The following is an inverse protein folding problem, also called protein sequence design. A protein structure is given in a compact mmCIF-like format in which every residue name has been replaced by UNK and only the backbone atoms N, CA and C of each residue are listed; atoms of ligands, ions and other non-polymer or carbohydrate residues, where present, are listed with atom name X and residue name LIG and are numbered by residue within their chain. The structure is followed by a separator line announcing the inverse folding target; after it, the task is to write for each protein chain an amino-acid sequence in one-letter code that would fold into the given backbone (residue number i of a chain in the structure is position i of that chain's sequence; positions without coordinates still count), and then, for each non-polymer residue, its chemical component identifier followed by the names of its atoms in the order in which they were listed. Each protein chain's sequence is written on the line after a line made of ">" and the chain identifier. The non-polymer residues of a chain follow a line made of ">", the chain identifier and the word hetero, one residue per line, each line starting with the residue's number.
data_IF_351314566516
#
_entry.id   IF_351314566516
#
_cell.length_a   1.000
_cell.length_b   1.000
_cell.length_c   1.000
_cell.angle_alpha   90.00
_cell.angle_beta   90.00
_cell.angle_gamma   90.00
#
_symmetry.space_group_name_H-M   'P 1'
#
loop_
_entity.id
_entity.type
_entity.pdbx_description
1 polymer ?
#
# COMPACT_ATOMS: atom_id res chain seq x y z
N UNK A 1 -2.61 -3.01 0.11
CA UNK A 1 -2.46 -2.35 0.72
C UNK A 1 -3.73 -1.55 1.18
N UNK A 2 -4.54 -1.66 2.89
CA UNK A 2 -5.55 -1.07 3.00
C UNK A 2 -5.55 0.30 3.99
N UNK A 3 -5.89 0.64 3.78
CA UNK A 3 -6.47 2.00 4.83
C UNK A 3 -7.69 1.49 5.69
N UNK A 4 -7.87 1.36 6.86
CA UNK A 4 -9.20 0.83 7.40
C UNK A 4 -10.17 2.41 8.10
N UNK A 5 -10.87 2.15 8.36
CA UNK A 5 -11.69 3.36 9.21
C UNK A 5 -11.07 3.29 10.47
N UNK A 6 -11.40 4.77 10.93
CA UNK A 6 -11.03 5.04 12.77
C UNK A 6 -11.46 3.65 13.13
N UNK A 7 -10.63 3.53 14.42
CA UNK A 7 -11.10 2.49 15.30
C UNK A 7 -10.81 0.53 15.02
N UNK A 8 -10.73 0.36 13.71
CA UNK A 8 -10.22 -0.85 13.55
C UNK A 8 -8.77 -1.28 12.99
N UNK A 9 -8.57 -2.38 13.34
CA UNK A 9 -6.90 -3.19 13.03
C UNK A 9 -7.50 -4.36 11.97
N UNK A 10 -6.72 -4.42 11.09
CA UNK A 10 -6.37 -5.44 10.21
C UNK A 10 -5.88 -7.17 11.46
N UNK A 11 -7.55 -7.58 11.59
CA UNK A 11 -6.80 -9.16 12.16
C UNK A 11 -7.38 -10.01 11.04
N UNK A 12 -7.12 -11.55 11.42
CA UNK A 12 -7.52 -12.26 10.50
C UNK A 12 -9.22 -12.35 10.19
N UNK A 13 -9.66 -11.85 10.39
CA UNK A 13 -11.12 -12.17 10.45
C UNK A 13 -11.66 -11.22 9.01
N UNK A 14 -11.08 -9.99 9.53
CA UNK A 14 -11.34 -9.01 8.12
C UNK A 14 -10.42 -9.49 7.41
N UNK A 15 -9.14 -10.09 7.33
CA UNK A 15 -8.77 -10.35 6.06
C UNK A 15 -9.20 -11.56 5.21
N UNK A 16 -9.73 -12.21 5.99
CA UNK A 16 -11.06 -13.48 5.98
C UNK A 16 -12.07 -13.03 4.99
N UNK A 17 -13.03 -11.96 5.30
CA UNK A 17 -13.73 -11.02 4.95
C UNK A 17 -13.50 -10.35 3.53
N UNK A 18 -12.12 -9.46 3.57
CA UNK A 18 -12.00 -9.00 1.99
C UNK A 18 -11.73 -10.11 1.13
N UNK A 19 -10.72 -10.97 1.62
CA UNK A 19 -10.25 -11.98 0.75
C UNK A 19 -11.96 -12.75 0.04
N UNK A 20 -13.07 -13.35 0.93
CA UNK A 20 -14.09 -13.79 0.55
C UNK A 20 -14.86 -12.18 -0.49
N UNK A 21 -14.91 -11.16 -0.21
CA UNK A 21 -15.45 -10.17 -0.71
C UNK A 21 -14.89 -10.32 -2.65
N UNK A 22 -13.40 -10.16 -2.44
CA UNK A 22 -12.64 -10.27 -3.81
C UNK A 22 -13.19 -11.45 -4.49
N UNK A 23 -13.41 -12.70 -3.77
CA UNK A 23 -13.79 -13.99 -4.63
C UNK A 23 -14.94 -14.42 -4.93
N UNK A 24 -16.27 -13.37 -4.37
CA UNK A 24 -17.23 -13.60 -4.76
C UNK A 24 -17.51 -12.41 -5.30
N UNK A 25 -17.47 -11.41 -5.70
CA UNK A 25 -17.52 -9.71 -6.16
C UNK A 25 -17.22 -10.01 -7.60
N UNK A 26 -15.48 -10.59 -7.52
CA UNK A 26 -14.49 -10.14 -8.59
C UNK A 26 -14.73 -11.99 -9.24
N UNK A 27 -13.51 -12.61 -8.30
CA UNK A 27 -13.28 -14.13 -8.88
C UNK A 27 -11.72 -14.18 -7.73
N UNK A 28 -11.49 -15.47 -7.81
CA UNK A 28 -10.57 -16.21 -6.69
C UNK A 28 -9.35 -15.62 -7.24
N UNK A 29 -9.18 -15.23 -8.69
CA UNK A 29 -7.72 -14.90 -9.67
C UNK A 29 -7.18 -13.25 -9.24
N UNK A 30 -8.21 -12.35 -8.36
CA UNK A 30 -7.74 -11.08 -7.75
C UNK A 30 -7.83 -11.29 -6.38
N UNK A 31 -7.67 -12.48 -5.49
CA UNK A 31 -7.79 -12.42 -3.99
C UNK A 31 -5.92 -11.99 -4.05
N UNK A 32 -5.42 -11.55 -3.26
CA UNK A 32 -4.46 -10.51 -3.30
C UNK A 32 -3.48 -12.08 -2.44
N UNK A 33 -1.98 -12.13 -2.57
CA UNK A 33 -1.20 -13.13 -1.70
C UNK A 33 -1.04 -11.95 -0.54
N UNK A 34 -1.08 -11.15 -0.25
CA UNK A 34 -0.89 -10.20 0.92
C UNK A 34 -2.00 -8.93 1.47
N UNK A 35 -2.00 -8.85 2.53
CA UNK A 35 -3.13 -7.62 3.15
C UNK A 35 -2.28 -7.10 4.07
N UNK A 36 -1.67 -5.79 3.86
CA UNK A 36 -1.09 -5.08 4.92
C UNK A 36 -2.19 -3.85 5.16
N UNK A 37 -2.22 -3.75 6.15
CA UNK A 37 -2.40 -2.04 6.90
C UNK A 37 -1.61 -0.95 6.95
N UNK A 38 -2.09 -0.24 6.16
CA UNK A 38 -1.05 1.50 6.08
C UNK A 38 -2.54 2.04 6.92
N UNK A 39 -1.41 3.60 7.51
CA UNK A 39 -1.58 4.85 7.88
C UNK A 39 -2.73 5.48 6.74
N UNK A 40 -1.96 5.24 5.42
CA UNK A 40 -3.17 6.39 4.72
C UNK A 40 -2.30 6.22 3.14
N UNK A 41 -2.89 6.57 2.43
CA UNK A 41 -1.96 6.17 0.66
C UNK A 41 -1.48 7.29 0.14
N UNK A 42 -0.10 7.10 -0.57
CA UNK A 42 0.55 8.01 -1.10
C UNK A 42 -0.09 8.94 -1.68
N UNK A 43 -0.23 9.85 -1.65
CA UNK A 43 -0.94 11.06 -3.09
C UNK A 43 -0.32 12.15 -3.39
N UNK A 44 -0.50 12.81 -4.45
CA UNK A 44 0.07 13.82 -5.65
C UNK A 44 -0.72 14.93 -4.65
N UNK A 45 -0.45 16.44 -4.95
CA UNK A 45 -1.05 17.14 -4.57
C UNK A 45 -2.61 17.81 -4.49
N UNK A 46 -2.85 16.75 -6.24
CA UNK A 46 -4.31 17.04 -6.95
C UNK A 46 -4.81 15.39 -6.28
N UNK A 47 -4.41 14.71 -5.25
CA UNK A 47 -5.09 13.82 -4.75
C UNK A 47 -4.85 12.65 -5.34
N UNK A 48 -4.48 12.37 -6.88
CA UNK A 48 -4.31 10.94 -7.13
C UNK A 48 -3.09 10.37 -6.24
N UNK A 49 -3.40 8.87 -6.84
CA UNK A 49 -2.50 7.77 -5.72
C UNK A 49 -1.01 7.59 -6.53
N UNK A 50 -0.38 7.38 -6.15
CA UNK A 50 1.31 7.66 -6.21
C UNK A 50 1.22 5.76 -6.57
N UNK A 51 0.44 4.64 -7.16
CA UNK A 51 0.48 3.53 -7.15
C UNK A 51 2.12 3.42 -8.30
N UNK A 52 2.57 3.98 -8.82
CA UNK A 52 3.20 3.73 -10.15
C UNK A 52 4.84 3.75 -9.22
N UNK A 53 5.08 5.08 -8.39
CA UNK A 53 6.31 5.33 -7.69
C UNK A 53 6.40 4.19 -6.66
N UNK A 54 5.27 3.53 -6.37
CA UNK A 54 5.14 2.49 -4.96
C UNK A 54 5.58 1.11 -5.59
N UNK A 55 4.87 0.95 -6.56
CA UNK A 55 5.42 -0.42 -7.83
C UNK A 55 7.07 -0.10 -7.91
N UNK A 56 7.33 0.63 -8.39
CA UNK A 56 9.16 1.28 -8.56
C UNK A 56 9.74 0.73 -7.75
N UNK A 57 9.81 1.11 -6.04
CA UNK A 57 10.65 0.99 -4.92
C UNK A 57 10.13 -0.27 -4.86
N UNK A 58 9.10 -0.94 -4.60
CA UNK A 58 9.11 -2.62 -4.66
C UNK A 58 9.51 -3.32 -5.59
N UNK A 59 10.14 -2.91 -6.60
CA UNK A 59 10.90 -3.65 -7.44
C UNK A 59 12.47 -3.27 -7.42
N UNK A 60 12.72 -2.36 -6.08
CA UNK A 60 14.40 -1.80 -5.69
C UNK A 60 14.55 -0.98 -6.29
N UNK A 61 13.94 0.49 -6.96
CA UNK A 61 14.40 1.42 -7.62
C UNK A 61 14.76 2.05 -6.29
N UNK A 62 15.65 3.39 -6.67
CA UNK A 62 15.99 4.04 -5.41
C UNK A 62 14.89 5.07 -5.14
N UNK A 63 14.70 5.39 -3.55
CA UNK A 63 13.93 5.99 -2.74
C UNK A 63 13.49 7.24 -3.39
N UNK A 64 14.69 7.94 -3.23
CA UNK A 64 15.13 9.52 -3.71
C UNK A 64 14.76 9.87 -5.38
N UNK A 65 14.78 8.63 -5.72
CA UNK A 65 14.42 8.51 -7.53
C UNK A 65 13.11 8.28 -7.91
N UNK A 66 12.26 7.93 -6.93
CA UNK A 66 11.22 6.93 -7.30
C UNK A 66 9.79 7.90 -6.72
N UNK A 67 9.80 8.67 -6.03
CA UNK A 67 9.02 9.92 -6.03
C UNK A 67 9.51 11.23 -5.61
N UNK A 68 8.96 12.86 -6.21
CA UNK A 68 9.67 13.34 -5.90
C UNK A 68 8.29 13.72 -4.12
N UNK A 69 8.65 14.22 -3.07
CA UNK A 69 7.95 14.49 -1.75
C UNK A 69 7.49 15.73 -2.13
N UNK A 70 7.96 16.61 -2.39
CA UNK A 70 7.66 18.11 -3.12
C UNK A 70 6.30 17.89 -3.59
N UNK A 71 5.70 17.07 -4.43
CA UNK A 71 4.59 16.81 -5.42
C UNK A 71 3.94 16.12 -4.41
N UNK A 72 3.91 15.78 -2.85
CA UNK A 72 3.12 14.59 -2.47
C UNK A 72 2.08 15.67 -1.78
N UNK A 73 0.98 15.44 -1.05
CA UNK A 73 -0.08 15.95 -0.30
C UNK A 73 0.35 15.49 0.83
N UNK A 74 1.10 14.34 1.20
CA UNK A 74 1.11 13.29 2.45
C UNK A 74 2.39 13.20 2.60
N UNK A 75 3.54 13.68 2.45
CA UNK A 75 4.97 13.56 2.07
C UNK A 75 5.26 12.21 3.00
N UNK A 76 4.92 12.53 4.30
CA UNK A 76 4.88 10.66 5.25
C UNK A 76 3.97 9.68 5.09
N UNK A 77 3.55 9.65 4.61
CA UNK A 77 2.88 8.43 3.92
C UNK A 77 3.83 7.70 3.32
N UNK A 78 4.57 7.93 2.48
CA UNK A 78 5.71 7.47 1.82
C UNK A 78 6.69 6.26 2.65
N UNK A 79 7.00 7.06 3.56
CA UNK A 79 7.80 6.11 4.46
C UNK A 79 7.57 5.07 4.57
N UNK A 80 6.56 4.44 5.28
CA UNK A 80 5.73 3.20 5.26
C UNK A 80 6.46 2.57 4.46
N UNK A 81 6.04 2.72 2.89
CA UNK A 81 7.15 1.69 1.64
C UNK A 81 8.13 1.64 1.40
N UNK A 82 8.76 2.37 1.98
CA UNK A 82 10.57 2.20 2.08
C UNK A 82 11.16 1.50 2.89
N UNK A 83 10.44 1.44 4.33
CA UNK A 83 11.00 0.07 5.93
C UNK A 83 10.03 -0.74 4.51
N UNK A 84 9.30 -1.12 4.18
CA UNK A 84 8.74 -1.81 3.64
C UNK A 84 9.17 -2.75 2.58
N UNK A 85 9.62 -1.87 1.87
CA UNK A 85 10.82 -2.56 0.27
C UNK A 85 11.84 -2.46 1.23
N UNK A 86 12.79 -2.27 2.42
CA UNK A 86 14.17 -2.34 2.92
C UNK A 86 14.27 -3.70 3.74
N UNK A 87 12.87 -4.22 4.61
CA UNK A 87 12.67 -5.21 5.25
C UNK A 87 12.62 -6.60 4.36
N UNK A 88 11.77 -6.00 2.79
CA UNK A 88 11.76 -7.13 2.16
C UNK A 88 12.64 -7.88 0.98
N UNK A 89 13.69 -6.69 0.93
CA UNK A 89 15.35 -6.63 0.66
C UNK A 89 16.08 -7.63 1.42
N UNK A 90 16.37 -7.49 2.82
CA UNK A 90 16.53 -8.63 3.67
C UNK A 90 16.24 -9.79 4.29
N UNK A 91 15.33 -10.08 3.40
CA UNK A 91 14.02 -11.37 3.53
C UNK A 91 14.55 -12.85 2.73
#
# INVERSE_FOLDING_TARGET
>A
FVVLAEGQTLDAALKDKINGAIRRDVSARFVPNEILQIKEVPRTLSGKKLEVPVKKLLLGGDPERVVNRDSMANPDSFDFFVDYANRRATA
#
